data_IF_699268153675
#
_entry.id   IF_699268153675
#
_cell.length_a   1.000
_cell.length_b   1.000
_cell.length_c   1.000
_cell.angle_alpha   90.00
_cell.angle_beta   90.00
_cell.angle_gamma   90.00
#
_symmetry.space_group_name_H-M   'P 1'
#
loop_
_entity.id
_entity.type
_entity.pdbx_description
1 polymer ?
#
# COMPACT_ATOMS: atom_id res chain seq x y z
N UNK A 1 0.18 17.60 -4.55
CA UNK A 1 1.17 17.16 -4.35
C UNK A 1 1.10 16.18 -2.54
N UNK A 2 2.21 16.42 -2.12
CA UNK A 2 2.65 15.44 -0.87
C UNK A 2 1.79 15.94 0.35
N UNK A 3 2.31 17.71 0.23
CA UNK A 3 1.95 18.74 1.02
C UNK A 3 0.36 19.06 1.45
N UNK A 4 -0.11 19.00 0.17
CA UNK A 4 -1.64 19.54 0.10
C UNK A 4 -2.54 18.24 0.69
N UNK A 5 -1.86 17.08 0.70
CA UNK A 5 -2.93 15.63 1.08
C UNK A 5 -2.15 15.41 2.16
N UNK A 6 -0.61 15.62 3.37
CA UNK A 6 -0.82 16.08 4.48
C UNK A 6 -1.66 16.87 4.98
N UNK A 7 -1.80 18.37 4.46
CA UNK A 7 -2.94 19.43 5.18
C UNK A 7 -4.36 18.65 5.40
N UNK A 8 -4.60 18.26 4.34
CA UNK A 8 -5.81 17.65 4.20
C UNK A 8 -6.02 16.24 5.40
N UNK A 9 -5.14 15.57 5.17
CA UNK A 9 -5.38 14.82 6.07
C UNK A 9 -4.86 15.09 8.06
N UNK A 10 -3.84 16.31 7.87
CA UNK A 10 -4.01 16.95 9.36
C UNK A 10 -5.32 17.76 9.42
N UNK A 11 -6.30 18.11 8.81
CA UNK A 11 -7.02 19.21 8.90
C UNK A 11 -8.38 17.84 9.28
N UNK A 12 -8.38 16.80 8.65
CA UNK A 12 -9.83 15.75 8.91
C UNK A 12 -9.14 15.50 10.26
N UNK A 13 -7.97 15.04 10.77
CA UNK A 13 -7.84 14.23 12.34
C UNK A 13 -8.24 15.66 12.97
N UNK A 14 -7.35 16.75 12.58
CA UNK A 14 -8.02 17.64 13.58
C UNK A 14 -9.50 18.09 13.76
N UNK A 15 -10.08 17.75 12.88
CA UNK A 15 -11.79 18.44 13.07
C UNK A 15 -12.41 16.75 14.15
N UNK A 16 -12.00 15.99 13.85
CA UNK A 16 -12.18 14.80 14.62
C UNK A 16 -11.82 14.15 15.80
N UNK A 17 -10.75 15.23 16.21
CA UNK A 17 -10.22 15.16 17.49
C UNK A 17 -11.36 16.52 17.99
N UNK A 18 -11.30 17.54 17.19
CA UNK A 18 -12.45 18.52 18.40
C UNK A 18 -13.26 18.35 18.25
N UNK A 19 -14.61 17.28 17.23
CA UNK A 19 -15.61 17.22 17.45
C UNK A 19 -15.65 15.99 18.48
N UNK A 20 -14.13 15.32 19.25
CA UNK A 20 -14.25 13.93 20.20
C UNK A 20 -14.64 14.14 21.64
N UNK A 21 -15.78 13.78 22.10
CA UNK A 21 -16.11 13.72 23.41
C UNK A 21 -15.17 12.67 24.22
N UNK A 22 -14.21 12.50 23.96
CA UNK A 22 -13.14 11.35 24.77
C UNK A 22 -13.48 10.46 25.57
N UNK A 23 -14.68 10.07 25.16
CA UNK A 23 -15.36 8.65 26.28
C UNK A 23 -15.62 7.16 25.33
N UNK A 24 -15.54 7.92 23.78
CA UNK A 24 -16.11 6.65 23.09
C UNK A 24 -14.61 6.57 21.67
N UNK A 25 -14.52 5.22 21.13
CA UNK A 25 -13.24 5.91 20.33
C UNK A 25 -13.25 6.62 19.58
N UNK A 26 -12.31 7.30 19.20
CA UNK A 26 -12.26 8.40 17.77
C UNK A 26 -12.49 7.61 16.26
N UNK A 27 -13.78 8.17 15.80
CA UNK A 27 -14.13 7.77 14.49
C UNK A 27 -12.88 8.14 13.52
N UNK A 28 -12.29 7.19 12.79
CA UNK A 28 -11.22 7.58 11.97
C UNK A 28 -11.93 6.92 10.80
N UNK A 29 -13.05 6.56 10.69
CA UNK A 29 -13.85 4.90 9.67
C UNK A 29 -13.43 5.32 8.56
N UNK A 30 -13.60 6.71 7.81
CA UNK A 30 -13.06 7.24 5.88
C UNK A 30 -11.94 6.49 5.81
N UNK A 31 -10.55 6.55 6.94
CA UNK A 31 -9.24 6.12 7.02
C UNK A 31 -9.21 5.03 7.13
N UNK A 32 -9.53 4.01 7.81
CA UNK A 32 -9.27 2.74 8.50
C UNK A 32 -10.24 1.75 8.83
N UNK A 33 -11.50 1.66 8.21
CA UNK A 33 -12.34 1.08 8.09
C UNK A 33 -12.69 -0.39 6.79
N UNK A 34 -12.66 -0.80 7.49
CA UNK A 34 -12.47 -1.76 6.50
C UNK A 34 -13.80 -2.52 5.89
N UNK A 35 -13.79 -2.35 4.56
CA UNK A 35 -14.83 -2.28 3.93
C UNK A 35 -15.37 -3.90 3.53
N UNK A 36 -16.58 -3.98 3.40
CA UNK A 36 -17.39 -5.28 3.39
C UNK A 36 -16.95 -6.04 2.02
N UNK A 37 -16.57 -6.86 1.45
CA UNK A 37 -16.76 -7.91 -0.21
C UNK A 37 -18.37 -7.79 -0.08
N UNK A 38 -18.59 -8.38 0.84
CA UNK A 38 -20.55 -8.89 0.84
C UNK A 38 -21.54 -7.52 0.80
N UNK A 39 -20.52 -6.64 1.00
CA UNK A 39 -21.85 -5.42 1.34
C UNK A 39 -21.64 -4.53 0.18
N UNK A 40 -20.69 -4.94 -0.93
CA UNK A 40 -20.04 -3.75 -1.94
C UNK A 40 -19.34 -2.46 -1.49
N UNK A 41 -19.12 -2.11 -0.13
CA UNK A 41 -19.32 -1.32 0.28
C UNK A 41 -17.26 -1.26 0.84
N UNK A 42 -16.41 -0.41 -0.43
CA UNK A 42 -15.23 0.44 -0.02
C UNK A 42 -15.19 1.24 0.90
N UNK A 43 -14.52 0.91 2.13
CA UNK A 43 -14.30 1.93 3.14
C UNK A 43 -12.73 2.31 3.24
N UNK A 44 -12.42 3.37 3.65
CA UNK A 44 -10.90 3.41 4.24
C UNK A 44 -10.22 3.56 3.20
N UNK A 45 -9.39 4.37 2.94
CA UNK A 45 -8.62 4.96 2.08
C UNK A 45 -7.08 3.41 2.06
N UNK A 46 -6.70 3.82 3.28
CA UNK A 46 -5.89 2.64 3.65
C UNK A 46 -5.90 1.16 3.40
N UNK A 47 -7.16 0.63 3.09
CA UNK A 47 -7.50 -0.54 2.29
C UNK A 47 -7.69 -0.93 1.08
N UNK A 48 -7.51 0.13 0.23
CA UNK A 48 -7.54 0.11 -1.02
C UNK A 48 -5.49 -0.70 -1.53
N UNK A 49 -5.79 -1.33 -2.80
CA UNK A 49 -4.39 -2.23 -3.32
C UNK A 49 -4.26 -1.26 -4.93
N UNK A 50 -3.34 -1.35 -5.03
CA UNK A 50 -2.99 -0.98 -6.39
C UNK A 50 -2.91 -2.67 -7.21
N UNK A 51 -3.44 -1.90 -8.64
CA UNK A 51 -3.98 -3.18 -9.36
C UNK A 51 -3.65 -2.89 -10.80
N UNK A 52 -3.64 -3.64 -12.04
CA UNK A 52 -3.39 -3.23 -13.33
C UNK A 52 -5.02 -3.73 -13.47
N UNK A 53 -5.38 -2.21 -14.34
CA UNK A 53 -6.73 -2.28 -14.57
C UNK A 53 -7.09 -3.49 -16.16
N UNK A 54 -6.03 -3.81 -16.65
CA UNK A 54 -6.05 -4.77 -17.94
C UNK A 54 -6.19 -6.44 -17.19
N UNK A 55 -5.42 -6.60 -15.66
CA UNK A 55 -5.61 -7.69 -15.17
C UNK A 55 -6.80 -8.04 -14.32
N UNK A 56 -6.73 -6.97 -13.44
CA UNK A 56 -7.69 -7.27 -12.25
C UNK A 56 -9.11 -7.03 -13.33
N UNK A 57 -10.19 -7.97 -13.36
CA UNK A 57 -11.34 -8.18 -14.00
C UNK A 57 -12.63 -6.48 -13.64
N UNK A 58 -12.31 -6.01 -12.52
CA UNK A 58 -12.78 -5.34 -12.22
C UNK A 58 -12.47 -3.73 -11.23
N UNK A 59 -11.92 -2.89 -11.89
CA UNK A 59 -11.26 -1.40 -10.52
C UNK A 59 -12.91 -0.98 -10.61
N UNK A 60 -13.75 -1.58 -9.86
CA UNK A 60 -14.57 -0.85 -9.24
C UNK A 60 -14.84 -0.26 -7.82
N UNK A 61 -15.63 0.41 -6.93
CA UNK A 61 -15.22 1.32 -5.90
C UNK A 61 -15.37 -0.37 -4.67
N UNK A 62 -16.14 -1.16 -5.50
CA UNK A 62 -16.75 -2.19 -3.95
C UNK A 62 -15.23 -3.68 -3.84
N UNK A 63 -14.16 -3.38 -5.28
CA UNK A 63 -13.38 -4.11 -5.04
C UNK A 63 -12.27 -3.59 -4.37
N UNK A 64 -11.74 -2.43 -3.48
CA UNK A 64 -10.95 -1.64 -2.85
C UNK A 64 -9.44 -1.86 -3.51
N UNK A 65 -9.67 -1.45 -4.92
CA UNK A 65 -8.59 -1.54 -5.87
C UNK A 65 -7.91 -0.22 -6.31
N UNK A 66 -7.31 0.27 -6.46
CA UNK A 66 -6.90 1.62 -7.54
C UNK A 66 -6.00 1.16 -8.60
N UNK A 67 -5.76 2.26 -9.61
CA UNK A 67 -4.89 2.01 -10.57
C UNK A 67 -3.94 2.93 -10.19
N UNK A 68 -2.63 2.45 -9.58
CA UNK A 68 -1.47 3.32 -9.37
C UNK A 68 -0.71 4.21 -10.43
N UNK A 69 -1.09 4.48 -11.31
CA UNK A 69 -0.99 5.68 -12.50
C UNK A 69 -1.74 6.81 -11.75
N UNK A 70 -2.55 6.88 -11.22
CA UNK A 70 -3.55 8.00 -11.06
C UNK A 70 -2.56 8.29 -9.40
N UNK A 71 -2.05 7.80 -8.64
CA UNK A 71 -0.93 8.13 -7.71
C UNK A 71 -0.47 9.74 -7.96
N UNK A 72 -0.63 10.45 -6.39
CA UNK A 72 0.51 11.55 -7.31
C UNK A 72 1.81 11.42 -7.43
N UNK A 73 2.30 12.09 -8.36
CA UNK A 73 3.99 12.15 -8.69
C UNK A 73 4.74 12.57 -7.65
N UNK A 74 5.86 12.09 -7.38
CA UNK A 74 6.94 12.70 -6.39
C UNK A 74 6.17 12.15 -4.91
N UNK A 75 5.00 11.25 -5.05
CA UNK A 75 5.15 11.04 -3.72
C UNK A 75 5.85 9.51 -3.84
N UNK A 76 6.15 9.19 -2.60
CA UNK A 76 6.38 7.69 -2.16
C UNK A 76 5.70 7.07 -1.05
N UNK A 77 4.77 6.08 -0.80
CA UNK A 77 4.27 5.73 0.41
C UNK A 77 4.79 4.47 0.48
N UNK A 78 4.80 4.24 1.70
CA UNK A 78 5.11 3.11 2.55
C UNK A 78 3.84 2.41 2.92
N UNK A 79 3.66 1.15 2.63
CA UNK A 79 2.11 0.78 2.56
C UNK A 79 2.63 -0.78 3.38
N UNK A 80 1.94 -1.47 4.30
CA UNK A 80 1.66 -3.03 4.90
C UNK A 80 0.32 -4.05 4.18
N UNK A 81 0.48 -4.75 4.67
CA UNK A 81 -0.68 -5.38 4.17
C UNK A 81 -1.06 -5.99 3.04
N UNK A 82 -0.30 -5.96 2.39
CA UNK A 82 0.25 -6.88 1.09
C UNK A 82 1.17 -7.14 0.22
N UNK A 83 0.42 -9.16 1.22
CA UNK A 83 1.88 -9.81 0.16
C UNK A 83 2.18 -9.87 -1.30
N UNK A 84 3.32 -10.41 -0.89
CA UNK A 84 3.75 -10.47 -2.95
C UNK A 84 3.26 -11.15 -3.85
N UNK A 85 2.92 -12.09 -3.48
CA UNK A 85 1.49 -13.18 -3.95
C UNK A 85 0.47 -12.27 -4.22
N UNK A 86 -0.33 -11.44 -3.73
CA UNK A 86 -1.52 -10.61 -3.44
C UNK A 86 -1.11 -9.53 -4.21
N UNK A 87 -0.21 -8.98 -4.22
CA UNK A 87 0.38 -8.09 -5.38
C UNK A 87 0.81 -8.55 -6.51
N UNK A 88 1.56 -9.21 -6.52
CA UNK A 88 1.65 -10.26 -8.13
C UNK A 88 0.47 -10.59 -8.66
N UNK A 89 -0.43 -10.89 -8.05
CA UNK A 89 -2.15 -11.63 -8.85
C UNK A 89 -2.83 -10.55 -9.05
N UNK A 90 -2.81 -9.24 -8.64
CA UNK A 90 -3.68 -7.55 -8.60
C UNK A 90 -2.49 -7.35 -9.76
N UNK A 91 -1.37 -7.03 -9.77
CA UNK A 91 -0.60 -6.27 -11.20
C UNK A 91 -0.39 -7.30 -12.33
N UNK A 92 -0.55 -8.41 -12.28
CA UNK A 92 -0.22 -9.28 -13.39
C UNK A 92 0.75 -9.20 -14.24
N UNK A 93 0.94 -8.99 -15.37
CA UNK A 93 2.34 -8.40 -16.12
C UNK A 93 2.83 -7.22 -15.86
N UNK A 94 2.72 -6.53 -15.01
CA UNK A 94 3.33 -5.46 -14.48
C UNK A 94 4.16 -5.84 -13.20
N UNK A 95 3.95 -7.39 -12.76
CA UNK A 95 4.96 -7.50 -11.62
C UNK A 95 6.21 -8.48 -12.87
N UNK A 96 7.19 -8.42 -12.24
CA UNK A 96 8.66 -9.22 -13.05
C UNK A 96 8.46 -11.01 -12.75
N UNK A 97 9.14 -11.40 -13.47
CA UNK A 97 8.85 -13.13 -13.53
C UNK A 97 8.94 -14.04 -12.76
N UNK A 98 9.19 -13.27 -11.22
CA UNK A 98 9.65 -13.93 -10.41
C UNK A 98 8.66 -14.75 -9.65
N UNK A 99 8.68 -16.00 -9.05
CA UNK A 99 7.81 -16.71 -8.17
C UNK A 99 7.36 -15.64 -6.84
N UNK A 100 6.12 -15.59 -6.33
CA UNK A 100 6.09 -15.23 -4.91
C UNK A 100 7.42 -15.23 -3.67
N UNK A 101 7.81 -14.45 -3.19
CA UNK A 101 8.57 -14.94 -1.62
C UNK A 101 7.84 -14.14 -0.46
N UNK A 102 8.74 -14.41 0.26
CA UNK A 102 8.60 -13.82 1.46
C UNK A 102 9.92 -13.15 2.10
N UNK A 103 9.35 -12.37 2.99
CA UNK A 103 10.69 -11.18 3.57
C UNK A 103 10.89 -10.28 3.38
N UNK A 104 11.63 -10.04 1.66
CA UNK A 104 11.98 -8.81 0.98
C UNK A 104 11.17 -7.91 1.25
N UNK A 105 11.38 -6.53 1.43
CA UNK A 105 10.74 -5.16 0.55
C UNK A 105 10.72 -5.33 -0.52
N UNK A 106 9.47 -4.80 -1.03
CA UNK A 106 9.14 -4.17 -2.67
C UNK A 106 8.84 -3.05 -3.11
N UNK A 107 8.96 -2.72 -4.32
CA UNK A 107 8.76 -2.17 -4.99
C UNK A 107 7.90 -1.54 -6.19
N UNK A 108 6.95 -0.37 -6.32
CA UNK A 108 6.32 -0.35 -7.38
C UNK A 108 7.12 1.17 -8.00
N UNK A 109 7.53 0.99 -9.53
CA UNK A 109 7.27 2.46 -10.16
C UNK A 109 6.32 2.54 -11.10
N UNK A 110 5.98 3.58 -10.76
CA UNK A 110 4.52 4.22 -11.46
C UNK A 110 5.32 5.17 -13.07
N UNK A 111 5.42 4.17 -14.54
CA UNK A 111 5.32 4.66 -15.62
C UNK A 111 3.72 5.44 -15.89
N UNK A 112 4.37 5.70 -17.34
CA UNK A 112 3.03 6.72 -18.24
C UNK A 112 1.99 5.38 -18.75
N UNK A 113 2.76 4.49 -19.15
CA UNK A 113 1.82 3.51 -19.45
C UNK A 113 1.42 2.35 -18.53
N UNK A 114 2.83 2.07 -17.83
CA UNK A 114 2.52 0.73 -17.24
C UNK A 114 3.29 1.31 -15.59
N UNK A 115 3.27 0.30 -14.80
CA UNK A 115 3.87 -0.02 -13.52
C UNK A 115 4.97 -1.18 -13.59
N UNK A 116 5.99 -0.68 -12.73
CA UNK A 116 6.91 -2.11 -12.87
C UNK A 116 6.83 -2.70 -11.18
N UNK A 117 6.59 -3.72 -10.81
CA UNK A 117 6.32 -4.06 -9.47
C UNK A 117 7.47 -4.86 -9.21
N UNK A 118 8.58 -5.17 -8.60
CA UNK A 118 9.86 -5.74 -8.28
C UNK A 118 10.04 -6.16 -6.71
N UNK A 119 11.18 -6.93 -6.47
CA UNK A 119 11.51 -7.26 -5.47
C UNK A 119 13.16 -5.94 -5.41
N UNK A 120 12.79 -5.19 -4.15
CA UNK A 120 13.59 -4.26 -3.85
C UNK A 120 13.15 -3.17 -4.04
N UNK A 121 13.51 -1.90 -3.50
CA UNK A 121 13.61 -0.58 -3.71
C UNK A 121 14.18 0.00 -4.36
N UNK A 122 14.09 1.14 -5.42
CA UNK A 122 14.60 1.87 -5.91
C UNK A 122 14.19 3.75 -5.41
N UNK A 123 14.77 4.61 -5.85
CA UNK A 123 14.56 5.68 -6.30
C UNK A 123 13.72 6.09 -7.15
N UNK A 124 12.99 6.74 -6.75
CA UNK A 124 11.47 7.31 -7.65
C UNK A 124 10.29 5.95 -7.47
N UNK A 125 10.20 5.05 -6.90
CA UNK A 125 9.12 4.28 -6.68
C UNK A 125 8.50 4.99 -5.90
N UNK A 126 7.25 5.06 -6.25
CA UNK A 126 5.27 5.27 -6.11
C UNK A 126 4.99 4.60 -4.90
N UNK A 127 5.20 3.57 -4.35
CA UNK A 127 4.94 2.44 -3.24
C UNK A 127 6.10 1.58 -3.21
N UNK A 128 6.28 1.36 -1.81
CA UNK A 128 7.27 0.57 -0.93
C UNK A 128 6.16 -0.23 0.20
N UNK A 129 5.97 -1.72 -0.47
CA UNK A 129 5.28 -2.58 0.18
C UNK A 129 6.56 -3.40 1.53
N UNK A 130 5.91 -3.24 2.77
CA UNK A 130 6.65 -3.89 3.88
C UNK A 130 6.07 -5.20 4.26
N UNK A 131 5.16 -5.78 3.78
CA UNK A 131 4.09 -6.61 4.41
C UNK A 131 5.10 -7.92 3.60
N UNK A 132 6.50 -8.45 4.13
CA UNK A 132 6.99 -9.61 3.90
C UNK A 132 6.51 -11.17 4.61
N UNK A 133 5.35 -10.96 5.01
CA UNK A 133 4.46 -11.86 5.67
C UNK A 133 5.28 -13.00 7.08
N UNK A 134 5.83 -11.97 7.42
CA UNK A 134 7.03 -12.38 8.77
C UNK A 134 6.50 -13.80 9.32
N UNK A 135 5.27 -14.48 9.38
CA UNK A 135 4.57 -15.48 10.09
C UNK A 135 4.98 -16.83 9.04
N UNK A 136 5.13 -16.58 7.68
CA UNK A 136 5.56 -17.42 6.33
C UNK A 136 6.93 -17.68 6.46
N UNK A 137 7.54 -16.97 7.23
CA UNK A 137 8.89 -17.87 7.19
C UNK A 137 9.73 -18.42 8.38
N UNK A 138 9.89 -19.46 7.91
CA UNK A 138 11.07 -20.28 8.65
C UNK A 138 12.63 -19.88 9.32
N UNK A 139 13.07 -19.06 8.28
CA UNK A 139 14.12 -18.30 9.23
C UNK A 139 13.87 -16.28 9.16
N UNK A 140 13.82 -15.91 10.38
CA UNK A 140 13.55 -14.81 9.98
C UNK A 140 15.03 -13.72 9.69
N UNK A 141 16.02 -14.49 9.32
CA UNK A 141 17.14 -13.41 8.97
C UNK A 141 16.84 -13.41 7.68
N UNK A 142 15.93 -13.91 6.43
CA UNK A 142 15.26 -13.67 5.56
C UNK A 142 14.27 -12.25 5.74
N UNK A 143 13.87 -11.67 6.41
CA UNK A 143 12.90 -10.69 6.65
C UNK A 143 13.87 -9.24 6.48
N UNK A 144 13.27 -8.46 6.13
CA UNK A 144 13.60 -7.27 5.53
C UNK A 144 13.05 -6.15 6.41
N UNK A 145 13.64 -5.06 7.29
CA UNK A 145 12.92 -4.02 8.09
C UNK A 145 13.09 -3.24 6.76
N UNK A 146 12.12 -1.76 6.45
CA UNK A 146 12.70 -0.55 5.72
C UNK A 146 13.03 0.88 6.76
N UNK A 147 14.30 1.08 6.31
CA UNK A 147 14.80 2.88 6.82
C UNK A 147 13.92 3.54 6.35
N UNK A 148 13.57 4.61 7.24
CA UNK A 148 12.90 5.39 6.58
C UNK A 148 13.26 6.48 6.42
N UNK A 149 14.54 6.97 6.53
CA UNK A 149 15.31 7.93 7.31
C UNK A 149 16.49 7.87 6.01
N UNK A 150 17.08 6.27 5.71
CA UNK A 150 17.80 6.17 4.76
C UNK A 150 16.98 5.68 3.47
N UNK A 151 16.17 5.19 3.23
CA UNK A 151 15.15 4.78 2.30
C UNK A 151 15.35 3.33 2.00
N UNK A 152 15.88 2.32 2.56
CA UNK A 152 16.80 1.58 2.13
C UNK A 152 16.12 0.01 3.02
N UNK A 153 15.97 -1.13 2.23
CA UNK A 153 16.06 -2.28 3.07
C UNK A 153 17.20 -2.70 3.78
N UNK A 154 16.21 -2.73 5.20
CA UNK A 154 17.83 -3.67 6.37
C UNK A 154 17.05 -4.93 6.42
N UNK A 155 18.40 -5.37 6.83
CA UNK A 155 18.68 -6.92 7.09
C UNK A 155 18.08 -7.43 8.62
N UNK A 156 17.38 -8.12 9.06
CA UNK A 156 17.40 -8.97 10.69
C UNK A 156 18.73 -9.48 10.72
N UNK A 157 19.94 -8.83 11.76
CA UNK A 157 20.82 -9.61 12.04
C UNK A 157 20.55 -10.44 13.15
#
# INVERSE_FOLDING_TARGET
>A
DALGIAVALNRYLDDRVAEWNGKTPLDLSPLHEQGSAKTGEAKGILFHRPANPASARVLDRDSRRFDPRTLPRKLTQVIGHSTDKKCRTLLGDWADSQTPTFGPVRGLRVGDTKCEYRLGVEEGDALVFLDGAMNQLDDLTKYELFDLELRQPLMLR
#
